data_IF_315891512417
#
_entry.id   IF_315891512417
#
_cell.length_a   1.000
_cell.length_b   1.000
_cell.length_c   1.000
_cell.angle_alpha   90.00
_cell.angle_beta   90.00
_cell.angle_gamma   90.00
#
_symmetry.space_group_name_H-M   'P 1'
#
loop_
_entity.id
_entity.type
_entity.pdbx_description
1 polymer ?
#
# COMPACT_ATOMS: atom_id res chain seq x y z
N UNK A 1 -35.19 1.15 -69.78
CA UNK A 1 -34.10 1.21 -68.75
C UNK A 1 -34.86 1.65 -67.56
N UNK A 2 -35.19 1.03 -67.13
CA UNK A 2 -36.12 1.32 -65.66
C UNK A 2 -35.42 1.59 -64.50
N UNK A 3 -35.40 2.53 -63.50
CA UNK A 3 -34.67 3.21 -62.45
C UNK A 3 -35.82 2.82 -61.55
N UNK A 4 -35.19 1.85 -60.84
CA UNK A 4 -35.92 1.45 -59.22
C UNK A 4 -35.71 2.44 -58.21
N UNK A 5 -36.75 3.12 -57.82
CA UNK A 5 -36.54 3.91 -57.23
C UNK A 5 -36.61 3.56 -55.18
N UNK A 6 -35.58 2.74 -55.06
CA UNK A 6 -35.56 2.69 -53.55
C UNK A 6 -36.16 3.45 -52.56
N UNK A 7 -37.04 3.37 -52.31
CA UNK A 7 -38.25 4.61 -50.94
C UNK A 7 -36.89 4.43 -49.98
N UNK A 8 -36.27 5.64 -49.75
CA UNK A 8 -35.65 6.01 -48.50
C UNK A 8 -36.61 5.50 -47.11
N UNK A 9 -37.14 4.96 -46.33
CA UNK A 9 -37.67 4.89 -45.27
C UNK A 9 -37.30 5.96 -44.77
N UNK A 10 -37.63 6.82 -44.48
CA UNK A 10 -36.95 7.94 -43.45
C UNK A 10 -37.08 7.67 -41.87
N UNK A 11 -36.22 7.41 -41.01
CA UNK A 11 -36.51 7.89 -39.33
C UNK A 11 -37.74 8.80 -38.84
N UNK A 12 -38.86 7.65 -38.08
CA UNK A 12 -40.15 8.77 -37.18
C UNK A 12 -39.70 9.13 -35.76
N UNK A 13 -40.25 10.10 -35.40
CA UNK A 13 -40.01 11.46 -34.63
C UNK A 13 -39.76 9.76 -32.80
N UNK A 14 -41.15 9.68 -33.26
CA UNK A 14 -41.06 8.62 -32.27
C UNK A 14 -39.60 7.53 -31.87
N UNK A 15 -39.22 7.10 -32.94
CA UNK A 15 -38.31 6.38 -32.88
C UNK A 15 -36.94 7.38 -32.52
N UNK A 16 -37.13 8.05 -32.74
CA UNK A 16 -36.02 9.37 -32.11
C UNK A 16 -36.11 9.62 -30.69
N UNK A 17 -37.30 9.71 -30.14
CA UNK A 17 -37.57 9.66 -28.74
C UNK A 17 -37.33 8.61 -27.68
N UNK A 18 -37.43 7.80 -28.31
CA UNK A 18 -37.22 6.32 -27.66
C UNK A 18 -35.86 6.40 -27.66
N UNK A 19 -35.05 6.06 -28.45
CA UNK A 19 -33.50 6.59 -28.55
C UNK A 19 -33.50 7.21 -27.18
N UNK A 20 -33.55 8.67 -27.02
CA UNK A 20 -33.53 9.67 -26.31
C UNK A 20 -33.43 9.39 -25.24
N UNK A 21 -35.27 8.59 -24.50
CA UNK A 21 -35.31 8.28 -23.44
C UNK A 21 -34.66 6.81 -22.74
N UNK A 22 -34.14 5.86 -23.74
CA UNK A 22 -33.02 5.02 -23.49
C UNK A 22 -31.60 5.38 -23.02
N UNK A 23 -31.21 6.21 -23.45
CA UNK A 23 -29.67 6.91 -23.62
C UNK A 23 -29.91 7.97 -21.88
N UNK A 24 -30.74 8.59 -21.61
CA UNK A 24 -31.13 9.37 -20.64
C UNK A 24 -31.24 8.54 -18.91
N UNK A 25 -32.06 6.97 -19.10
CA UNK A 25 -31.91 6.39 -18.34
C UNK A 25 -30.18 5.61 -18.05
N UNK A 26 -30.09 5.07 -19.18
CA UNK A 26 -28.60 4.47 -19.29
C UNK A 26 -27.64 5.50 -18.83
N UNK A 27 -27.87 6.51 -19.07
CA UNK A 27 -26.93 8.03 -18.53
C UNK A 27 -27.09 7.89 -16.82
N UNK A 28 -28.13 7.77 -16.55
CA UNK A 28 -27.95 7.69 -14.73
C UNK A 28 -27.72 6.53 -14.31
N UNK A 29 -27.92 5.67 -14.87
CA UNK A 29 -27.29 4.08 -14.13
C UNK A 29 -25.89 3.71 -14.17
N UNK A 30 -25.04 4.73 -14.95
CA UNK A 30 -23.83 4.50 -15.09
C UNK A 30 -22.91 5.49 -14.20
N UNK A 31 -22.75 5.07 -12.48
CA UNK A 31 -22.21 5.19 -11.65
C UNK A 31 -21.10 4.16 -11.75
N UNK A 32 -19.59 4.95 -12.20
CA UNK A 32 -18.36 4.20 -12.70
C UNK A 32 -17.80 4.30 -10.97
N UNK A 33 -18.26 2.97 -10.03
CA UNK A 33 -17.89 3.03 -8.58
C UNK A 33 -16.33 2.41 -8.70
N UNK A 34 -15.48 3.15 -9.01
CA UNK A 34 -14.04 2.42 -9.08
C UNK A 34 -13.19 3.32 -8.16
N UNK A 35 -13.31 3.61 -7.32
CA UNK A 35 -12.40 4.72 -6.36
C UNK A 35 -11.52 3.60 -4.98
N UNK A 36 -12.46 3.00 -4.86
CA UNK A 36 -11.56 1.99 -3.47
C UNK A 36 -10.63 1.07 -3.47
N UNK A 37 -10.12 0.60 -4.49
CA UNK A 37 -9.17 -0.40 -4.68
C UNK A 37 -8.07 -0.20 -4.33
N UNK A 38 -7.70 1.30 -4.80
CA UNK A 38 -6.58 1.42 -4.41
C UNK A 38 -5.73 1.40 -3.06
N UNK A 39 -6.48 1.33 -1.83
CA UNK A 39 -6.31 1.40 -0.38
C UNK A 39 -6.55 0.69 0.08
N UNK A 40 -6.91 -0.63 0.21
CA UNK A 40 -7.13 -1.65 0.78
C UNK A 40 -5.86 -3.08 0.02
N UNK A 41 -5.52 -2.40 -1.25
CA UNK A 41 -4.14 -2.70 -1.73
C UNK A 41 -2.75 -2.31 -1.31
N UNK A 42 -2.54 -0.69 -0.68
CA UNK A 42 -1.84 -0.23 0.01
C UNK A 42 -1.27 -0.62 1.72
N UNK A 43 -2.92 -1.02 2.05
CA UNK A 43 -2.82 -1.62 3.55
C UNK A 43 -1.98 -2.97 3.48
N UNK A 44 -2.64 -4.23 2.79
CA UNK A 44 -2.30 -5.41 2.46
C UNK A 44 -0.59 -5.17 2.20
N UNK A 45 -0.15 -4.27 1.23
CA UNK A 45 1.06 -4.17 1.14
C UNK A 45 2.13 -3.91 2.17
N UNK A 46 1.53 -2.73 2.86
CA UNK A 46 2.32 -2.25 4.42
C UNK A 46 2.74 -3.52 5.21
N UNK A 47 1.03 -4.17 5.12
CA UNK A 47 1.33 -5.36 6.06
C UNK A 47 2.80 -6.66 6.08
N UNK A 48 2.53 -6.60 4.54
CA UNK A 48 3.60 -7.45 3.69
C UNK A 48 5.44 -6.97 4.08
N UNK A 49 5.03 -5.87 3.56
CA UNK A 49 6.37 -5.52 4.27
C UNK A 49 7.28 -5.12 5.24
N UNK A 50 6.19 -5.07 6.64
CA UNK A 50 6.20 -4.88 7.78
C UNK A 50 6.65 -6.53 8.61
N UNK A 51 5.72 -7.20 7.28
CA UNK A 51 6.61 -8.95 8.24
C UNK A 51 7.31 -9.20 7.61
N UNK A 52 8.17 -8.61 6.36
CA UNK A 52 9.49 -8.77 5.72
C UNK A 52 10.40 -8.36 6.41
N UNK A 53 10.47 -7.27 6.83
CA UNK A 53 11.25 -6.54 7.82
C UNK A 53 11.45 -7.26 9.65
N UNK A 54 10.13 -7.61 10.23
CA UNK A 54 10.08 -8.15 11.15
C UNK A 54 10.98 -9.37 11.09
N UNK A 55 10.65 -9.91 10.24
CA UNK A 55 11.57 -11.29 9.72
C UNK A 55 13.59 -10.73 9.20
N UNK A 56 13.72 -9.89 9.02
CA UNK A 56 15.14 -9.60 8.78
C UNK A 56 15.59 -8.90 10.07
N UNK A 57 14.45 -8.63 11.16
CA UNK A 57 14.89 -8.20 12.70
C UNK A 57 15.08 -9.18 13.39
N UNK A 58 14.23 -10.09 12.96
CA UNK A 58 14.65 -11.65 14.07
C UNK A 58 15.98 -12.27 13.36
N UNK A 59 16.21 -12.16 11.90
CA UNK A 59 17.55 -12.68 11.14
C UNK A 59 18.81 -11.72 11.92
N UNK A 60 18.69 -11.04 12.08
CA UNK A 60 19.40 -10.10 12.95
C UNK A 60 20.11 -10.20 14.04
N UNK A 61 19.08 -10.39 15.12
CA UNK A 61 18.88 -10.79 16.18
C UNK A 61 19.37 -12.41 16.66
N UNK A 62 19.23 -13.00 15.50
CA UNK A 62 19.73 -14.56 14.98
C UNK A 62 21.58 -14.54 15.52
N UNK A 63 21.85 -13.79 15.19
CA UNK A 63 23.18 -13.21 14.59
C UNK A 63 24.15 -12.69 15.75
N UNK A 64 23.06 -11.86 15.59
CA UNK A 64 24.07 -10.78 17.00
C UNK A 64 23.40 -10.92 18.55
N UNK A 65 22.36 -11.65 18.54
CA UNK A 65 22.10 -12.09 19.88
C UNK A 65 21.14 -10.89 20.56
N UNK A 66 20.79 -9.73 19.82
CA UNK A 66 19.77 -8.19 19.94
C UNK A 66 19.45 -8.18 18.90
N UNK A 67 18.21 -7.13 18.90
CA UNK A 67 17.53 -5.98 17.58
C UNK A 67 18.68 -5.10 17.56
N UNK A 68 18.48 -4.67 16.92
CA UNK A 68 19.16 -2.81 16.70
C UNK A 68 18.54 -1.92 17.15
N UNK A 69 19.05 -1.06 18.72
CA UNK A 69 18.79 -0.03 19.17
C UNK A 69 17.81 0.82 17.94
N UNK A 70 16.80 1.71 18.79
CA UNK A 70 15.92 2.80 17.58
C UNK A 70 16.97 3.98 17.08
N UNK A 71 18.07 3.93 17.84
CA UNK A 71 19.07 5.24 16.94
C UNK A 71 19.15 4.69 15.93
N UNK A 72 19.55 3.07 15.99
CA UNK A 72 20.64 2.24 14.79
C UNK A 72 19.47 2.31 14.05
N UNK A 73 18.20 2.22 14.07
CA UNK A 73 16.79 1.72 13.56
C UNK A 73 16.87 0.32 12.73
N UNK A 74 15.84 0.72 11.20
CA UNK A 74 16.04 -0.30 10.32
C UNK A 74 17.11 -0.15 9.41
N UNK A 75 17.94 0.87 9.19
CA UNK A 75 19.06 1.48 8.62
C UNK A 75 20.27 -0.09 9.06
N UNK A 76 20.15 -0.57 9.87
CA UNK A 76 21.34 -1.52 10.53
C UNK A 76 21.06 -2.72 9.90
N UNK A 77 19.43 -3.24 9.37
CA UNK A 77 19.58 -4.71 8.36
C UNK A 77 20.07 -3.77 6.47
N UNK A 78 20.26 -2.79 6.63
CA UNK A 78 21.11 -2.50 5.14
C UNK A 78 22.26 -2.51 5.59
N UNK A 79 23.10 -1.66 6.48
CA UNK A 79 24.39 -0.86 6.69
C UNK A 79 24.93 -1.30 8.18
N UNK A 80 25.96 -1.93 8.06
CA UNK A 80 26.31 -2.18 9.42
C UNK A 80 25.91 -0.97 10.63
N UNK A 81 25.96 -1.41 11.82
CA UNK A 81 26.00 0.19 12.53
C UNK A 81 27.27 0.32 13.13
N UNK A 82 27.95 1.99 13.49
CA UNK A 82 28.95 1.72 13.61
C UNK A 82 28.62 2.79 14.93
N UNK A 83 27.82 2.78 15.53
CA UNK A 83 27.26 3.09 16.78
C UNK A 83 27.01 2.40 17.84
N UNK A 84 27.91 2.49 19.05
CA UNK A 84 27.30 1.42 20.08
C UNK A 84 25.82 0.80 20.45
N UNK A 85 25.38 -0.10 20.58
CA UNK A 85 26.53 -1.82 20.62
C UNK A 85 26.79 -1.91 19.44
N UNK A 86 27.98 -2.27 18.77
CA UNK A 86 28.16 -2.56 17.50
C UNK A 86 28.32 -4.18 17.11
N UNK A 87 27.48 -4.69 16.31
CA UNK A 87 26.76 -5.92 16.33
C UNK A 87 28.36 -6.73 15.86
N UNK A 88 28.45 -8.14 16.33
CA UNK A 88 30.13 -8.48 16.42
C UNK A 88 29.67 -9.51 14.89
N UNK A 89 28.23 -10.27 14.72
CA UNK A 89 27.95 -11.15 13.93
C UNK A 89 27.18 -10.36 12.36
N UNK A 90 27.51 -9.69 12.30
CA UNK A 90 26.57 -8.65 11.65
C UNK A 90 27.41 -9.43 9.46
N UNK A 91 26.13 -9.94 9.00
CA UNK A 91 25.81 -10.91 7.84
C UNK A 91 26.58 -9.51 6.65
N UNK A 92 27.87 -9.95 6.29
CA UNK A 92 28.37 -9.16 4.92
C UNK A 92 26.85 -9.14 3.93
N UNK A 93 26.94 -7.69 3.04
CA UNK A 93 25.68 -7.43 2.46
C UNK A 93 24.25 -7.25 3.25
N UNK A 94 24.20 -7.05 4.66
CA UNK A 94 23.02 -6.83 5.17
C UNK A 94 22.03 -8.30 5.47
N UNK A 95 20.73 -7.71 5.50
CA UNK A 95 19.49 -8.02 6.16
C UNK A 95 18.55 -8.23 5.41
N UNK A 96 18.51 -6.95 4.64
CA UNK A 96 17.83 -6.50 3.19
C UNK A 96 18.81 -5.89 2.58
N UNK A 97 18.15 -5.86 1.09
CA UNK A 97 18.94 -5.21 0.07
C UNK A 97 18.87 -3.87 0.12
N UNK A 98 17.93 -3.27 0.38
CA UNK A 98 17.50 -2.11 0.65
C UNK A 98 16.07 -1.68 1.42
N UNK A 99 15.94 -0.83 2.13
CA UNK A 99 14.50 -0.32 3.07
C UNK A 99 13.06 -0.06 1.89
N UNK A 100 12.53 -0.68 1.98
CA UNK A 100 11.16 -0.65 1.24
C UNK A 100 10.42 1.18 2.16
N UNK A 101 9.90 2.02 1.50
CA UNK A 101 8.95 2.87 1.69
C UNK A 101 7.68 2.18 2.08
N UNK A 102 6.87 2.75 2.82
CA UNK A 102 5.50 2.48 2.80
C UNK A 102 4.81 2.59 1.63
N UNK A 103 3.33 2.20 1.28
CA UNK A 103 3.00 2.64 0.17
C UNK A 103 2.35 4.11 -0.18
N UNK A 104 2.63 4.78 0.94
CA UNK A 104 2.10 6.32 0.62
C UNK A 104 3.57 7.03 0.51
N UNK A 105 4.74 6.48 0.79
CA UNK A 105 6.44 6.62 0.16
C UNK A 105 7.04 7.40 1.25
N UNK A 106 6.41 7.27 3.05
CA UNK A 106 6.91 7.36 3.82
C UNK A 106 8.13 6.10 4.42
N UNK A 107 9.02 6.35 5.37
CA UNK A 107 10.10 5.91 6.03
C UNK A 107 8.81 4.95 6.97
N UNK A 108 9.47 3.62 6.94
CA UNK A 108 8.71 2.75 8.23
C UNK A 108 9.10 3.17 9.44
N UNK A 109 8.95 2.78 10.17
CA UNK A 109 9.16 3.53 12.01
C UNK A 109 9.55 2.00 12.77
N UNK A 110 10.55 2.41 13.47
CA UNK A 110 10.92 1.10 14.31
C UNK A 110 11.16 1.52 16.16
N UNK A 111 10.85 0.58 16.51
CA UNK A 111 10.74 1.22 18.27
C UNK A 111 11.36 -0.33 18.96
N UNK A 112 12.31 -0.11 19.48
CA UNK A 112 13.41 -0.80 20.52
C UNK A 112 13.66 -0.27 21.76
N UNK A 113 12.94 -0.79 23.14
CA UNK A 113 12.11 -1.93 23.24
C UNK A 113 10.64 -1.07 22.81
N UNK A 114 9.80 -2.01 21.91
CA UNK A 114 8.36 -1.88 21.64
C UNK A 114 7.60 -1.49 22.56
N UNK A 115 6.35 -0.76 22.40
CA UNK A 115 5.39 -0.36 22.92
C UNK A 115 4.33 -1.44 22.82
N UNK A 116 3.58 -1.94 21.61
CA UNK A 116 3.39 -3.42 21.69
C UNK A 116 3.71 -4.71 22.11
N UNK A 117 5.17 -4.91 21.83
CA UNK A 117 5.67 -6.20 21.83
C UNK A 117 7.00 -6.04 22.53
N UNK A 118 8.18 -6.70 22.00
CA UNK A 118 9.96 -6.76 22.30
C UNK A 118 9.81 -5.40 21.33
N UNK A 119 9.91 -5.81 20.22
CA UNK A 119 10.12 -4.61 19.19
C UNK A 119 8.58 -4.47 18.03
N UNK A 120 8.87 -2.82 17.94
CA UNK A 120 7.59 -2.62 17.19
C UNK A 120 7.96 -2.02 15.60
N UNK A 121 7.12 -2.14 14.85
CA UNK A 121 7.67 -1.90 12.73
C UNK A 121 6.06 -1.56 12.71
N UNK A 122 6.07 -0.33 12.15
CA UNK A 122 5.15 0.46 11.47
C UNK A 122 4.95 1.91 10.70
N UNK A 123 3.71 1.60 10.29
CA UNK A 123 3.60 2.36 9.08
C UNK A 123 2.68 3.91 9.57
N UNK A 124 3.05 5.08 9.44
CA UNK A 124 1.58 6.14 10.00
C UNK A 124 0.48 6.12 8.77
N UNK A 125 0.33 5.01 7.96
CA UNK A 125 -0.77 5.56 6.78
C UNK A 125 -0.70 6.55 6.04
N UNK A 126 -1.77 7.07 5.59
CA UNK A 126 -1.55 8.19 4.51
C UNK A 126 -1.06 9.70 5.23
N UNK A 127 -1.47 9.81 5.77
CA UNK A 127 -1.59 11.33 6.43
C UNK A 127 0.10 11.01 7.25
N UNK A 128 0.60 9.90 7.54
CA UNK A 128 1.81 10.42 7.88
C UNK A 128 2.22 10.82 9.47
N UNK A 129 0.99 10.41 10.16
CA UNK A 129 1.15 10.97 11.80
C UNK A 129 0.38 9.88 12.38
N UNK A 130 0.45 9.74 13.46
CA UNK A 130 0.05 8.61 14.79
C UNK A 130 -1.46 8.63 14.86
N UNK A 131 -2.04 7.50 15.04
CA UNK A 131 -3.37 7.43 15.19
C UNK A 131 -4.05 7.39 13.70
N UNK A 132 -5.24 8.08 13.79
CA UNK A 132 -5.95 8.31 12.12
C UNK A 132 -6.99 7.55 12.27
N UNK A 133 -8.01 7.32 11.19
CA UNK A 133 -9.11 6.72 10.74
C UNK A 133 -8.92 6.07 9.39
N UNK A 134 -9.47 4.72 9.06
CA UNK A 134 -9.15 4.22 8.23
C UNK A 134 -7.84 4.33 7.07
N UNK A 135 -7.58 4.74 6.04
CA UNK A 135 -6.38 4.87 5.51
C UNK A 135 -5.26 5.50 6.30
N UNK A 136 -5.66 6.17 6.99
CA UNK A 136 -4.58 7.33 7.81
C UNK A 136 -4.62 6.51 9.16
N UNK A 137 -5.05 5.58 9.54
CA UNK A 137 -4.22 4.62 10.47
C UNK A 137 -3.29 3.78 10.76
N UNK A 138 -2.64 4.05 11.96
CA UNK A 138 -1.21 3.16 11.93
C UNK A 138 -1.76 1.65 11.55
N UNK A 139 -0.67 1.15 10.67
CA UNK A 139 -0.64 -0.29 10.39
C UNK A 139 0.95 -0.63 10.92
N UNK A 140 0.55 -1.16 12.13
CA UNK A 140 2.02 -1.91 12.94
C UNK A 140 2.21 -3.67 13.16
N UNK A 141 3.12 -4.66 13.34
CA UNK A 141 3.58 -5.67 13.83
C UNK A 141 2.67 -5.87 14.68
N UNK A 142 1.79 -5.52 15.20
CA UNK A 142 1.09 -5.85 16.39
C UNK A 142 -0.56 -5.93 15.90
N UNK A 143 -0.19 -6.23 14.82
CA UNK A 143 -2.07 -6.30 14.09
C UNK A 143 -1.13 -7.85 12.72
N UNK A 144 -0.07 -8.06 12.90
CA UNK A 144 0.04 -9.58 12.29
C UNK A 144 0.31 -10.45 12.54
#
# INVERSE_FOLDING_TARGET
>A
MLIDVRRQRGFTLLEVMVVVVILGILAALVVPKIISRPDEARVIAAKQDIASLMQALKLYRLDNQRYPTTDQGLQALVVKPETSPIPLNWKSGGYVERLPKDPWGNPYQFLNPGVHGEIDVFSYGADGASGGEGNDTDIGSWEL
#
